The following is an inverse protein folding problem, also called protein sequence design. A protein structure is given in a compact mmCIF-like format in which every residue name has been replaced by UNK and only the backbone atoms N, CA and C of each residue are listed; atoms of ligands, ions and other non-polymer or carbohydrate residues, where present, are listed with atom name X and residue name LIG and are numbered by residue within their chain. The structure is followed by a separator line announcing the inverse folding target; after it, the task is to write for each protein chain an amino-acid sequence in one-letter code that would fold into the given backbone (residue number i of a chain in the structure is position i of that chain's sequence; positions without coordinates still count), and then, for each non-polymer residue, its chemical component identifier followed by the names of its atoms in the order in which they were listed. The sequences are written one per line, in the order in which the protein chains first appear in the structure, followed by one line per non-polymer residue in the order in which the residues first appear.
data_IF_533205364384
#
_entry.id   IF_533205364384
#
_cell.length_a   1.000
_cell.length_b   1.000
_cell.length_c   1.000
_cell.angle_alpha   90.00
_cell.angle_beta   90.00
_cell.angle_gamma   90.00
#
_symmetry.space_group_name_H-M   'P 1'
#
loop_
_entity.id
_entity.type
_entity.pdbx_description
1 polymer ?
#
# COMPACT_ATOMS: atom_id res chain seq x y z
N UNK A 1 -4.97 5.07 -21.22
CA UNK A 1 -4.64 5.58 -19.79
C UNK A 1 -6.11 6.53 -19.12
N UNK A 2 -6.88 5.87 -18.46
CA UNK A 2 -8.08 6.68 -18.46
C UNK A 2 -8.01 7.57 -17.24
N UNK A 3 -6.75 7.77 -15.96
CA UNK A 3 -6.24 8.65 -14.90
C UNK A 3 -4.94 8.51 -15.31
N UNK A 4 -4.66 10.07 -15.42
CA UNK A 4 -2.68 10.59 -15.28
C UNK A 4 -3.02 11.22 -14.30
N UNK A 5 -1.69 11.61 -13.26
CA UNK A 5 -1.39 12.34 -12.11
C UNK A 5 -0.20 12.55 -12.43
N UNK A 6 0.09 13.87 -11.69
CA UNK A 6 1.91 14.25 -11.20
C UNK A 6 1.51 15.30 -10.83
N UNK A 7 1.75 15.72 -9.65
CA UNK A 7 1.91 16.88 -8.66
C UNK A 7 3.17 16.49 -7.72
N UNK A 8 3.60 17.48 -7.08
CA UNK A 8 4.61 18.49 -6.03
C UNK A 8 3.54 18.95 -5.22
N UNK A 9 4.12 18.71 -3.96
CA UNK A 9 3.61 19.56 -2.25
C UNK A 9 4.49 20.07 -1.56
N UNK A 10 5.86 20.71 -2.09
CA UNK A 10 7.03 20.98 -1.23
C UNK A 10 7.03 21.27 -0.09
N UNK A 11 6.22 21.42 0.66
CA UNK A 11 5.70 21.50 2.45
C UNK A 11 5.74 20.25 2.92
N UNK A 12 5.51 18.93 2.35
CA UNK A 12 5.11 17.89 2.44
C UNK A 12 6.46 16.70 2.03
N UNK A 13 7.49 17.57 1.20
CA UNK A 13 7.95 16.43 0.06
C UNK A 13 7.96 15.76 -0.91
N UNK A 14 6.36 15.86 -1.65
CA UNK A 14 5.39 15.13 -1.81
C UNK A 14 6.06 15.38 -3.51
N UNK A 15 6.41 14.19 -4.32
CA UNK A 15 6.30 14.51 -5.76
C UNK A 15 6.57 13.47 -6.68
N UNK A 16 5.20 13.02 -6.93
CA UNK A 16 4.61 11.77 -7.37
C UNK A 16 3.98 11.86 -8.76
N UNK A 17 4.01 10.68 -9.73
CA UNK A 17 3.97 10.12 -11.21
C UNK A 17 2.57 8.87 -10.95
N UNK A 18 1.55 9.11 -11.53
CA UNK A 18 0.67 7.94 -11.31
C UNK A 18 0.36 7.41 -12.47
N UNK A 19 -0.40 6.41 -13.41
CA UNK A 19 -1.37 6.58 -14.40
C UNK A 19 -1.79 5.28 -14.04
N UNK A 20 -3.60 5.23 -14.09
CA UNK A 20 -4.27 4.27 -14.38
C UNK A 20 -4.91 3.79 -15.71
N UNK A 21 -5.01 2.53 -16.20
CA UNK A 21 -5.76 1.84 -17.01
C UNK A 21 -7.20 1.66 -16.96
N UNK A 22 -8.17 1.60 -17.82
CA UNK A 22 -9.10 0.93 -17.92
C UNK A 22 -9.67 -0.14 -16.67
N UNK A 23 -10.71 0.20 -15.50
CA UNK A 23 -10.55 -1.20 -14.77
C UNK A 23 -9.66 -1.64 -13.77
N UNK A 24 -8.31 -0.66 -14.02
CA UNK A 24 -6.78 -0.93 -13.18
C UNK A 24 -7.14 -0.95 -12.02
N UNK A 25 -6.68 -1.75 -10.56
CA UNK A 25 -6.86 -1.19 -9.87
C UNK A 25 -5.30 -1.17 -9.46
N UNK A 26 -5.02 -0.21 -8.53
CA UNK A 26 -3.87 0.49 -7.70
C UNK A 26 -3.38 0.38 -6.58
N UNK A 27 -2.98 -0.15 -5.59
CA UNK A 27 -2.65 -0.54 -4.20
C UNK A 27 -1.41 0.50 -3.91
N UNK A 28 -1.82 1.49 -3.28
CA UNK A 28 -0.79 2.62 -2.98
C UNK A 28 0.15 1.85 -1.77
N UNK A 29 1.21 1.56 -0.98
CA UNK A 29 1.37 1.02 -0.02
C UNK A 29 3.00 2.00 -0.06
N UNK A 30 3.20 2.16 1.47
CA UNK A 30 4.46 2.78 2.63
C UNK A 30 4.65 2.89 3.89
N UNK A 31 5.35 2.85 3.93
CA UNK A 31 5.55 3.83 5.73
C UNK A 31 4.74 4.32 6.09
N UNK A 32 4.61 4.59 7.56
CA UNK A 32 3.82 6.18 7.73
C UNK A 32 4.49 7.41 7.06
N UNK A 33 3.56 8.22 7.40
CA UNK A 33 4.26 9.71 6.21
C UNK A 33 4.52 9.71 4.75
N UNK A 34 4.87 8.57 4.14
CA UNK A 34 5.17 8.63 3.07
C UNK A 34 4.58 9.15 1.69
N UNK A 35 3.46 9.85 2.18
CA UNK A 35 2.56 10.77 0.92
C UNK A 35 1.33 10.24 0.89
N UNK A 36 0.45 8.63 1.29
CA UNK A 36 -0.50 8.02 0.47
C UNK A 36 -1.99 8.55 0.86
N UNK A 37 -2.10 9.83 2.50
CA UNK A 37 -2.78 10.40 1.84
C UNK A 37 -2.62 11.91 1.42
N UNK A 38 -1.69 12.00 1.38
CA UNK A 38 -1.34 13.10 0.30
C UNK A 38 -2.09 13.22 -0.86
N UNK A 39 -1.21 11.84 -1.44
CA UNK A 39 -1.96 11.63 -2.61
C UNK A 39 -3.18 11.20 -2.76
N UNK A 40 -4.43 10.86 -2.02
CA UNK A 40 -5.44 10.71 -2.37
C UNK A 40 -6.37 12.22 -2.17
N UNK A 41 -5.70 12.68 -0.80
CA UNK A 41 -6.51 14.34 -0.82
C UNK A 41 -6.09 14.85 -2.12
N UNK A 42 -4.87 15.06 -2.97
CA UNK A 42 -4.52 15.97 -4.29
C UNK A 42 -5.41 15.92 -5.02
N UNK A 43 -5.78 13.88 -5.71
CA UNK A 43 -6.72 14.03 -6.25
C UNK A 43 -7.93 13.70 -6.16
N UNK A 44 -8.47 13.66 -5.05
CA UNK A 44 -10.02 14.49 -4.40
C UNK A 44 -9.93 15.91 -4.84
N UNK A 45 -8.88 16.78 -4.14
CA UNK A 45 -8.69 17.90 -4.51
C UNK A 45 -9.42 18.99 -2.74
N UNK A 46 -9.05 18.12 -1.72
CA UNK A 46 -9.19 18.42 -0.88
C UNK A 46 -7.62 19.04 -0.95
N UNK A 47 -6.16 18.98 -1.32
CA UNK A 47 -5.16 19.67 -1.25
C UNK A 47 -4.90 20.16 -2.28
N UNK A 48 -4.42 21.34 -2.48
CA UNK A 48 -3.73 21.79 -3.80
C UNK A 48 -2.26 21.75 -4.23
N UNK A 49 -1.99 21.13 -4.81
CA UNK A 49 -0.61 21.14 -4.91
C UNK A 49 0.11 22.35 -5.25
N UNK A 50 1.54 22.53 -5.41
CA UNK A 50 2.09 23.63 -5.65
C UNK A 50 2.48 23.22 -7.43
N UNK A 51 2.32 22.36 -7.93
CA UNK A 51 2.17 22.38 -9.32
C UNK A 51 1.91 20.64 -9.82
N UNK A 52 1.92 20.67 -10.71
CA UNK A 52 1.24 19.59 -11.03
C UNK A 52 0.12 19.55 -12.58
N UNK A 53 -0.55 18.05 -12.82
CA UNK A 53 -1.79 17.73 -13.51
C UNK A 53 -1.97 17.22 -13.58
N UNK A 54 -3.50 16.71 -13.52
CA UNK A 54 -4.12 15.35 -13.22
C UNK A 54 -5.56 15.48 -14.32
N UNK A 55 -5.80 14.17 -14.63
CA UNK A 55 -6.65 13.93 -15.82
C UNK A 55 -7.66 13.01 -15.35
N UNK A 56 -8.86 12.85 -15.20
CA UNK A 56 -9.54 11.67 -15.70
C UNK A 56 -10.39 11.86 -16.76
N UNK A 57 -10.95 10.47 -17.72
CA UNK A 57 -11.45 10.41 -19.00
C UNK A 57 -11.21 11.69 -19.33
N UNK A 58 -9.83 12.20 -19.96
CA UNK A 58 -9.94 13.27 -20.89
C UNK A 58 -10.70 14.27 -20.18
N UNK A 59 -10.92 14.55 -19.15
CA UNK A 59 -11.32 16.11 -18.93
C UNK A 59 -10.03 16.40 -17.33
N UNK A 60 -9.37 17.32 -16.93
CA UNK A 60 -8.36 17.72 -16.22
C UNK A 60 -9.26 18.14 -15.02
N UNK A 61 -8.85 17.80 -13.93
CA UNK A 61 -8.63 17.60 -12.61
C UNK A 61 -8.23 18.72 -12.00
N UNK A 62 -6.89 19.27 -12.28
CA UNK A 62 -6.12 20.29 -11.96
C UNK A 62 -4.80 20.40 -13.08
N UNK A 63 -4.83 21.71 -13.32
CA UNK A 63 -3.32 21.98 -13.92
C UNK A 63 -2.73 23.41 -13.14
N UNK A 64 -1.78 22.97 -12.28
CA UNK A 64 -0.93 24.51 -12.04
C UNK A 64 0.90 23.61 -12.40
N UNK A 65 1.31 25.48 -12.38
CA UNK A 65 2.19 25.80 -12.62
C UNK A 65 2.84 25.62 -14.17
N UNK A 66 4.09 25.74 -14.73
CA UNK A 66 4.72 24.79 -15.86
C UNK A 66 5.61 23.47 -15.26
N UNK A 67 4.93 22.42 -16.07
CA UNK A 67 5.50 21.40 -15.75
C UNK A 67 6.92 21.38 -17.32
N UNK A 68 7.86 21.20 -17.15
CA UNK A 68 8.84 21.04 -17.94
C UNK A 68 8.54 19.12 -18.59
N UNK A 69 8.18 19.41 -19.98
CA UNK A 69 8.15 18.36 -20.90
C UNK A 69 9.16 17.18 -20.26
N UNK A 70 10.38 17.19 -19.65
CA UNK A 70 11.33 16.41 -19.51
C UNK A 70 11.15 15.82 -17.90
N UNK A 71 10.11 15.76 -16.66
CA UNK A 71 9.74 15.26 -15.84
C UNK A 71 10.91 15.68 -14.13
N UNK A 72 12.09 16.78 -14.84
CA UNK A 72 13.04 17.00 -14.05
C UNK A 72 12.43 17.91 -13.29
N UNK A 73 11.41 18.20 -11.94
CA UNK A 73 11.26 19.33 -11.07
C UNK A 73 12.54 20.35 -10.73
N UNK A 74 12.51 21.07 -10.92
CA UNK A 74 13.23 22.20 -10.89
C UNK A 74 12.94 23.20 -9.91
N UNK A 75 13.21 22.99 -8.84
CA UNK A 75 12.75 23.64 -7.71
C UNK A 75 12.64 25.74 -8.09
N UNK A 76 11.74 26.34 -7.87
CA UNK A 76 11.07 27.51 -7.90
C UNK A 76 11.88 28.29 -9.45
N UNK A 77 10.33 28.13 -9.90
CA UNK A 77 10.10 29.43 -11.43
C UNK A 77 8.90 29.86 -10.64
N UNK A 78 8.55 31.03 -10.12
CA UNK A 78 7.80 32.29 -10.10
C UNK A 78 6.73 32.34 -11.51
N UNK A 79 5.67 31.89 -11.26
CA UNK A 79 4.61 32.38 -12.31
C UNK A 79 5.00 33.14 -13.36
N UNK A 80 4.61 32.05 -14.33
CA UNK A 80 4.05 32.39 -15.82
C UNK A 80 2.79 32.50 -15.68
N UNK A 81 1.89 33.02 -16.22
CA UNK A 81 0.21 33.07 -16.36
C UNK A 81 -0.33 32.32 -17.64
N UNK A 82 0.14 30.83 -16.62
CA UNK A 82 -0.20 29.72 -17.41
C UNK A 82 -1.78 29.99 -16.42
N UNK A 83 -2.71 28.82 -18.10
CA UNK A 83 -4.25 28.75 -17.43
C UNK A 83 -4.40 27.91 -16.49
N UNK A 84 -3.69 28.61 -14.77
CA UNK A 84 -4.13 27.07 -13.93
C UNK A 84 -5.51 27.15 -14.11
N UNK A 85 -5.63 25.93 -13.75
CA UNK A 85 -7.11 24.95 -13.89
C UNK A 85 -7.31 23.86 -12.58
N UNK A 86 -8.40 24.41 -11.63
CA UNK A 86 -8.43 23.66 -10.66
C UNK A 86 -9.98 23.39 -10.77
N UNK A 87 -10.10 22.26 -10.74
CA UNK A 87 -12.30 21.52 -10.86
C UNK A 87 -12.15 21.08 -9.77
N UNK A 88 -13.32 22.06 -8.73
CA UNK A 88 -13.88 21.55 -7.02
C UNK A 88 -13.78 20.33 -6.74
N UNK A 89 -13.81 19.74 -5.84
CA UNK A 89 -13.69 17.97 -5.94
C UNK A 89 -14.98 17.31 -6.19
N UNK A 90 -16.08 18.17 -5.72
CA UNK A 90 -17.93 17.61 -6.44
C UNK A 90 -17.61 17.50 -7.71
N UNK A 91 -16.90 17.99 -8.67
CA UNK A 91 -17.33 18.08 -9.96
C UNK A 91 -15.89 17.56 -10.80
N UNK A 92 -15.06 16.60 -9.74
CA UNK A 92 -14.48 15.58 -10.00
C UNK A 92 -14.32 14.06 -10.98
N UNK A 93 -15.94 13.84 -10.68
CA UNK A 93 -16.25 12.44 -10.65
C UNK A 93 -15.33 11.16 -9.88
N UNK A 94 -14.47 11.57 -8.65
CA UNK A 94 -13.83 10.90 -8.05
C UNK A 94 -14.55 10.73 -6.85
N UNK A 95 -15.01 9.41 -6.01
CA UNK A 95 -14.85 9.33 -4.53
C UNK A 95 -14.25 9.15 -4.24
N UNK A 96 -14.14 9.54 -2.66
CA UNK A 96 -13.19 9.37 -1.45
C UNK A 96 -13.60 8.61 -0.12
N UNK A 97 -13.12 7.30 0.12
CA UNK A 97 -13.48 6.59 1.17
C UNK A 97 -12.74 6.94 2.18
N UNK A 98 -12.26 7.76 3.17
CA UNK A 98 -11.36 8.35 4.19
C UNK A 98 -11.30 7.45 5.07
N UNK A 99 -10.17 6.93 5.57
CA UNK A 99 -9.75 6.12 6.94
C UNK A 99 -10.87 6.67 8.13
N UNK A 100 -11.42 7.36 8.38
CA UNK A 100 -12.75 7.27 9.47
C UNK A 100 -13.73 7.26 8.06
N UNK A 101 -15.60 7.22 8.78
CA UNK A 101 -16.54 6.84 7.44
C UNK A 101 -16.98 8.02 7.37
N UNK A 102 -16.05 9.51 8.40
CA UNK A 102 -16.95 10.51 8.15
C UNK A 102 -18.41 10.88 7.16
N UNK A 103 -18.76 9.72 7.90
CA UNK A 103 -20.57 9.85 7.66
C UNK A 103 -21.26 11.12 8.34
N UNK A 104 -22.43 11.53 7.48
CA UNK A 104 -23.13 12.70 7.89
C UNK A 104 -24.34 12.28 9.33
N UNK A 105 -23.78 13.08 10.34
CA UNK A 105 -24.31 12.61 12.03
C UNK A 105 -25.80 12.57 11.96
N UNK A 106 -26.36 13.79 10.95
CA UNK A 106 -28.01 14.05 10.98
C UNK A 106 -28.09 13.14 9.93
N UNK A 107 -28.07 12.57 8.83
CA UNK A 107 -28.44 11.90 8.35
C UNK A 107 -28.73 10.34 8.38
N UNK A 108 -29.75 9.51 8.38
CA UNK A 108 -29.80 8.10 8.15
C UNK A 108 -28.77 7.91 7.48
N UNK A 109 -28.34 6.10 7.68
CA UNK A 109 -27.70 5.38 7.07
C UNK A 109 -28.16 5.33 5.44
N UNK A 110 -29.57 5.07 4.95
CA UNK A 110 -29.91 4.83 3.96
C UNK A 110 -30.05 6.30 3.37
N UNK A 111 -29.74 7.65 3.79
CA UNK A 111 -29.97 8.75 3.54
C UNK A 111 -28.39 9.57 3.21
N UNK A 112 -27.33 8.86 4.02
CA UNK A 112 -26.15 9.28 3.65
C UNK A 112 -25.89 8.37 2.62
N UNK A 113 -26.23 7.29 2.06
CA UNK A 113 -25.51 6.35 1.21
C UNK A 113 -26.53 7.61 -0.23
N UNK A 114 -27.40 7.95 -0.37
CA UNK A 114 -28.04 8.54 -0.85
C UNK A 114 -27.93 9.87 -1.24
N UNK A 115 -27.23 10.16 -0.87
CA UNK A 115 -26.67 11.56 -0.87
C UNK A 115 -26.06 11.95 -2.09
N UNK A 116 -25.12 11.10 -2.65
CA UNK A 116 -24.43 11.07 -3.33
C UNK A 116 -25.18 11.31 -4.80
N UNK A 117 -25.88 10.04 -4.78
CA UNK A 117 -27.11 10.24 -6.26
C UNK A 117 -27.94 11.26 -6.44
N UNK A 118 -28.30 11.96 -5.57
CA UNK A 118 -29.32 13.46 -5.03
C UNK A 118 -28.44 14.10 -5.82
N UNK A 119 -27.18 14.59 -4.86
CA UNK A 119 -26.70 15.58 -5.35
C UNK A 119 -26.10 16.12 -6.78
N UNK A 120 -26.33 14.23 -7.79
CA UNK A 120 -26.32 14.59 -8.93
C UNK A 120 -27.56 14.43 -10.02
N UNK A 121 -28.52 14.78 -8.68
CA UNK A 121 -29.95 14.92 -9.25
C UNK A 121 -30.90 13.93 -9.69
N UNK A 122 -30.33 12.75 -8.98
CA UNK A 122 -31.19 11.40 -9.34
C UNK A 122 -32.65 11.71 -8.50
N UNK A 123 -33.97 11.66 -8.78
CA UNK A 123 -34.93 11.84 -7.66
C UNK A 123 -34.70 11.18 -6.45
N UNK A 124 -35.43 11.55 -5.28
CA UNK A 124 -35.40 10.92 -4.01
C UNK A 124 -35.81 9.51 -4.23
N UNK A 125 -36.99 8.86 -5.23
CA UNK A 125 -37.34 7.96 -4.46
C UNK A 125 -35.87 6.99 -5.08
N UNK A 126 -35.89 6.98 -6.43
CA UNK A 126 -34.39 5.97 -7.20
C UNK A 126 -33.51 6.14 -6.51
N UNK A 127 -32.90 7.48 -6.07
CA UNK A 127 -31.53 7.64 -5.00
C UNK A 127 -31.68 6.87 -3.29
N UNK A 128 -33.45 6.79 -2.53
CA UNK A 128 -33.48 5.60 -2.01
C UNK A 128 -33.28 4.25 -2.32
N UNK A 129 -33.49 4.18 -3.62
CA UNK A 129 -33.87 2.29 -3.83
C UNK A 129 -32.55 1.91 -4.09
N UNK A 130 -31.71 2.84 -4.80
CA UNK A 130 -29.96 2.64 -4.83
C UNK A 130 -29.03 2.46 -3.74
N UNK A 131 -29.50 3.19 -2.69
CA UNK A 131 -28.99 2.80 -1.57
C UNK A 131 -29.26 1.84 -0.70
N UNK A 132 -30.41 1.41 -1.03
CA UNK A 132 -30.71 0.34 -0.23
C UNK A 132 -30.46 -1.22 -0.76
N UNK A 133 -30.13 -0.83 -2.33
CA UNK A 133 -29.55 -1.60 -3.14
C UNK A 133 -27.94 -1.75 -2.39
N UNK A 134 -26.82 -0.72 -2.46
CA UNK A 134 -25.76 -0.62 -2.11
C UNK A 134 -25.40 -1.37 -0.38
N UNK A 135 -26.46 -0.69 0.22
CA UNK A 135 -26.58 -1.25 1.88
C UNK A 135 -27.02 -2.55 2.00
N UNK A 136 -27.40 -3.68 1.27
CA UNK A 136 -28.06 -4.82 1.00
C UNK A 136 -26.55 -5.53 0.56
N UNK A 137 -25.78 -4.97 0.02
CA UNK A 137 -24.79 -5.45 -1.16
C UNK A 137 -23.13 -5.39 0.09
N UNK A 138 -23.36 -5.07 0.89
CA UNK A 138 -22.41 -4.61 2.04
C UNK A 138 -23.15 -4.78 3.76
N UNK A 139 -23.79 -5.93 3.51
CA UNK A 139 -24.72 -6.45 4.50
C UNK A 139 -25.17 -5.47 5.68
N UNK A 140 -25.45 -4.60 5.52
CA UNK A 140 -25.91 -3.33 6.14
C UNK A 140 -27.48 -2.79 5.68
N UNK A 141 -28.26 -3.40 5.45
CA UNK A 141 -29.44 -3.29 5.08
C UNK A 141 -30.38 -2.55 6.18
N UNK A 142 -30.32 -3.80 7.46
CA UNK A 142 -30.84 -3.63 8.40
C UNK A 142 -30.52 -2.41 9.42
N UNK A 143 -29.16 -1.61 8.88
CA UNK A 143 -28.91 -0.11 9.45
C UNK A 143 -29.82 0.62 8.93
N UNK A 144 -30.24 0.57 8.10
CA UNK A 144 -30.53 1.80 6.89
C UNK A 144 -31.35 2.84 7.98
N UNK A 145 -32.00 2.83 8.69
CA UNK A 145 -32.68 3.60 9.63
C UNK A 145 -31.96 4.33 10.77
N UNK A 146 -30.94 3.87 11.04
CA UNK A 146 -29.91 4.12 11.95
C UNK A 146 -29.36 5.42 11.71
N UNK A 147 -28.84 6.19 12.39
CA UNK A 147 -27.98 7.43 12.05
C UNK A 147 -26.46 6.80 13.00
N UNK A 148 -25.58 7.62 12.51
CA UNK A 148 -24.18 7.40 12.73
C UNK A 148 -23.75 7.30 14.45
N UNK A 149 -24.17 7.97 15.19
CA UNK A 149 -23.99 7.85 16.76
C UNK A 149 -24.61 6.31 17.09
N UNK A 150 -25.40 5.80 16.19
CA UNK A 150 -26.11 4.67 16.61
C UNK A 150 -25.32 2.98 15.87
N UNK A 151 -24.11 3.39 15.39
CA UNK A 151 -23.45 2.52 14.22
C UNK A 151 -21.71 2.43 15.08
N UNK A 152 -21.63 1.16 15.16
CA UNK A 152 -20.04 0.22 15.35
C UNK A 152 -19.41 0.94 13.89
N UNK A 153 -18.06 1.18 14.73
CA UNK A 153 -16.96 1.52 13.81
C UNK A 153 -16.70 0.99 12.64
N UNK A 154 -17.36 -0.59 12.61
CA UNK A 154 -17.12 -1.20 11.18
C UNK A 154 -18.76 -1.35 10.29
N UNK A 155 -19.76 -0.64 11.28
CA UNK A 155 -20.80 -0.58 10.50
C UNK A 155 -20.89 0.80 9.88
N UNK A 156 -20.20 1.50 10.42
CA UNK A 156 -19.84 3.16 9.77
C UNK A 156 -19.19 3.19 8.66
N UNK A 157 -18.47 2.30 8.67
CA UNK A 157 -17.33 1.91 7.25
C UNK A 157 -18.23 1.08 6.54
N UNK A 158 -18.58 0.02 6.86
CA UNK A 158 -19.70 -0.33 5.60
C UNK A 158 -20.77 0.87 5.10
N UNK A 159 -21.55 1.78 5.64
CA UNK A 159 -21.73 2.55 4.93
C UNK A 159 -21.74 3.35 4.59
N UNK A 160 -20.30 3.72 4.84
CA UNK A 160 -19.46 4.41 3.86
C UNK A 160 -18.54 4.03 2.41
N UNK A 161 -18.60 2.82 2.59
CA UNK A 161 -18.66 1.98 1.45
C UNK A 161 -19.29 2.04 0.37
N UNK A 162 -20.81 1.82 1.18
CA UNK A 162 -22.17 1.95 0.35
C UNK A 162 -22.33 3.28 -0.75
N UNK A 163 -22.02 4.51 0.80
CA UNK A 163 -22.44 5.71 0.22
C UNK A 163 -21.00 6.15 -1.20
N UNK A 164 -19.83 5.67 -1.32
CA UNK A 164 -18.86 5.80 -2.22
C UNK A 164 -19.30 5.31 -3.58
N UNK A 165 -19.79 3.65 -3.51
CA UNK A 165 -19.97 2.83 -4.75
C UNK A 165 -21.52 3.75 -5.09
N UNK A 166 -22.40 3.77 -4.41
CA UNK A 166 -23.56 4.62 -4.67
C UNK A 166 -23.59 5.78 -5.58
N UNK A 167 -22.09 6.78 -5.32
CA UNK A 167 -22.07 7.97 -6.43
C UNK A 167 -21.82 7.41 -7.76
N UNK A 168 -21.23 6.66 -7.82
CA UNK A 168 -21.01 5.55 -9.35
C UNK A 168 -19.91 6.46 -9.94
N UNK A 169 -18.73 6.64 -8.91
CA UNK A 169 -17.68 7.75 -9.59
C UNK A 169 -16.61 7.16 -10.56
N UNK A 170 -16.24 7.90 -11.41
CA UNK A 170 -15.16 7.68 -12.40
C UNK A 170 -14.10 7.30 -12.41
N UNK A 171 -13.29 7.21 -10.84
CA UNK A 171 -12.45 7.08 -10.02
C UNK A 171 -12.65 6.67 -8.69
N UNK A 172 -12.45 5.09 -8.29
CA UNK A 172 -12.51 5.37 -6.48
C UNK A 172 -11.51 5.05 -6.31
N UNK A 173 -11.22 6.07 -4.51
CA UNK A 173 -10.31 6.26 -3.84
C UNK A 173 -10.57 5.50 -2.61
N UNK A 174 -9.97 4.86 -2.14
CA UNK A 174 -10.08 3.48 -0.88
C UNK A 174 -8.71 4.01 0.06
N UNK A 175 -8.98 4.73 1.35
CA UNK A 175 -8.25 5.11 2.22
C UNK A 175 -8.37 4.07 3.56
N UNK A 176 -7.52 2.78 3.03
CA UNK A 176 -7.76 1.65 4.22
C UNK A 176 -8.87 1.21 4.21
N UNK A 177 -9.45 1.07 3.34
CA UNK A 177 -11.34 0.14 3.33
C UNK A 177 -11.36 -0.80 4.80
N UNK A 178 -10.63 -1.80 4.88
CA UNK A 178 -10.79 -2.59 5.90
C UNK A 178 -10.24 -3.00 6.94
N UNK A 179 -9.67 -1.61 7.40
CA UNK A 179 -9.22 -1.56 8.86
C UNK A 179 -9.79 -1.76 10.25
N UNK A 180 -11.19 -0.78 10.00
CA UNK A 180 -12.45 -0.71 11.11
C UNK A 180 -12.97 -2.24 11.02
N UNK A 181 -12.91 -3.10 10.36
CA UNK A 181 -13.85 -4.41 10.20
C UNK A 181 -13.36 -5.58 11.34
N UNK A 182 -13.78 -6.55 11.59
CA UNK A 182 -13.56 -7.91 12.28
C UNK A 182 -13.49 -8.64 11.19
N UNK A 183 -13.12 -9.87 11.61
CA UNK A 183 -12.83 -11.14 10.83
C UNK A 183 -13.64 -11.55 9.73
N UNK A 184 -14.94 -11.21 10.30
CA UNK A 184 -15.55 -12.00 9.49
C UNK A 184 -16.16 -11.00 8.04
N UNK A 185 -16.81 -9.82 8.08
CA UNK A 185 -16.50 -8.76 7.58
C UNK A 185 -15.84 -7.95 7.03
N UNK A 186 -14.78 -8.49 6.69
CA UNK A 186 -13.50 -8.38 6.27
C UNK A 186 -13.24 -8.91 5.11
N UNK A 187 -13.58 -9.75 5.18
CA UNK A 187 -13.26 -11.08 3.36
C UNK A 187 -14.82 -10.81 2.88
N UNK A 188 -15.76 -10.52 3.33
CA UNK A 188 -16.87 -10.34 2.78
C UNK A 188 -16.90 -8.66 1.84
N UNK A 189 -16.11 -7.43 2.59
CA UNK A 189 -16.20 -6.37 1.67
C UNK A 189 -14.99 -6.61 0.66
N UNK A 190 -14.08 -7.53 0.86
CA UNK A 190 -12.75 -7.84 0.00
C UNK A 190 -13.51 -8.27 -1.23
N UNK A 191 -14.57 -9.70 -1.13
CA UNK A 191 -14.87 -10.23 -2.20
C UNK A 191 -16.02 -9.21 -3.30
N UNK A 192 -16.90 -7.94 -1.94
CA UNK A 192 -17.86 -6.99 -3.07
C UNK A 192 -16.89 -6.55 -3.76
N UNK A 193 -15.83 -5.48 -2.99
CA UNK A 193 -14.25 -4.56 -3.97
C UNK A 193 -14.07 -4.93 -5.09
N UNK A 194 -13.65 -6.47 -5.18
CA UNK A 194 -12.99 -7.44 -6.11
C UNK A 194 -13.97 -7.37 -7.43
N UNK A 195 -15.46 -7.62 -6.89
CA UNK A 195 -16.49 -7.57 -8.00
C UNK A 195 -16.44 -6.15 -8.83
N UNK A 196 -17.24 -4.95 -7.45
CA UNK A 196 -16.82 -3.76 -8.03
C UNK A 196 -16.14 -3.31 -8.92
N UNK A 197 -15.00 -3.23 -8.40
CA UNK A 197 -13.77 -2.81 -8.74
C UNK A 197 -13.05 -3.55 -10.71
N UNK A 198 -13.89 -4.48 -10.78
CA UNK A 198 -13.78 -5.12 -12.18
C UNK A 198 -13.86 -4.56 -13.38
N UNK A 199 -14.68 -3.69 -13.06
CA UNK A 199 -15.03 -2.57 -14.07
C UNK A 199 -14.79 -1.13 -14.10
N UNK A 200 -13.78 -0.59 -13.10
CA UNK A 200 -13.90 0.84 -12.92
C UNK A 200 -12.37 0.77 -12.37
N UNK A 201 -11.10 1.85 -12.83
CA UNK A 201 -10.36 2.29 -11.65
C UNK A 201 -10.50 2.71 -10.57
N UNK A 202 -9.35 2.35 -9.56
CA UNK A 202 -9.51 2.69 -8.34
C UNK A 202 -8.07 2.70 -8.29
N UNK A 203 -7.86 3.41 -7.24
CA UNK A 203 -6.48 3.50 -5.68
C UNK A 203 -7.32 3.67 -4.47
N UNK A 204 -6.31 2.03 -3.76
CA UNK A 204 -6.54 1.64 -2.73
C UNK A 204 -5.27 1.63 -1.94
N UNK A 205 -5.55 2.82 -0.67
CA UNK A 205 -4.22 2.89 0.54
C UNK A 205 -4.65 1.49 1.20
N UNK A 206 -3.48 0.89 1.83
CA UNK A 206 -3.78 -0.14 2.44
C UNK A 206 -2.34 -0.75 2.73
N UNK A 207 -2.23 -1.23 3.66
CA UNK A 207 -1.21 -2.07 5.04
C UNK A 207 -1.03 -3.13 4.71
N UNK A 208 -2.59 -3.81 4.36
CA UNK A 208 -2.22 -5.23 4.13
C UNK A 208 -2.10 -5.73 2.94
N UNK A 209 -1.50 -6.74 2.91
CA UNK A 209 -0.89 -7.46 1.71
C UNK A 209 -1.61 -8.26 0.85
N UNK A 210 -2.98 -9.17 1.63
CA UNK A 210 -3.48 -9.71 1.15
C UNK A 210 -4.85 -9.01 0.62
N UNK A 211 -5.48 -7.68 0.95
CA UNK A 211 -5.85 -6.85 0.64
C UNK A 211 -4.97 -6.39 -0.90
N UNK A 212 -3.85 -6.14 -1.21
CA UNK A 212 -3.00 -5.84 -2.48
C UNK A 212 -3.27 -6.95 -3.66
N UNK A 213 -2.73 -8.27 -3.04
CA UNK A 213 -2.85 -9.41 -3.51
C UNK A 213 -4.35 -9.81 -4.37
N UNK A 214 -5.71 -9.51 -3.61
CA UNK A 214 -6.94 -9.90 -3.74
C UNK A 214 -7.47 -8.65 -4.95
N UNK A 215 -6.79 -7.74 -4.30
CA UNK A 215 -7.59 -6.32 -5.24
C UNK A 215 -7.06 -5.42 -5.99
N UNK A 216 -5.90 -5.49 -6.25
CA UNK A 216 -5.23 -4.46 -6.94
C UNK A 216 -4.08 -5.47 -8.32
N UNK A 217 -3.95 -4.69 -9.01
CA UNK A 217 -3.48 -5.29 -10.51
C UNK A 217 -1.98 -5.25 -10.10
N UNK A 218 -1.56 -3.79 -9.75
CA UNK A 218 -0.52 -3.36 -9.40
C UNK A 218 0.08 -3.13 -8.41
N UNK A 219 0.96 -2.49 -7.46
CA UNK A 219 1.39 -2.17 -6.58
C UNK A 219 2.25 -0.66 -6.33
N UNK A 220 1.82 0.38 -5.79
CA UNK A 220 3.06 1.20 -5.77
C UNK A 220 3.43 1.49 -4.48
N UNK A 221 4.99 1.57 -4.35
CA UNK A 221 5.51 1.77 -2.56
C UNK A 221 5.82 3.22 -2.74
N UNK A 222 5.31 3.74 -1.63
CA UNK A 222 5.85 4.98 -1.83
C UNK A 222 6.65 5.21 -0.27
N UNK A 223 7.97 5.82 -0.44
CA UNK A 223 8.73 6.30 0.41
C UNK A 223 9.31 7.61 0.26
N UNK A 224 9.08 8.47 1.16
CA UNK A 224 9.62 9.67 1.44
C UNK A 224 8.92 10.77 0.67
N UNK A 225 7.76 10.33 0.21
CA UNK A 225 7.06 11.06 -0.68
C UNK A 225 6.97 11.05 -2.63
N UNK A 226 7.86 10.11 -2.48
CA UNK A 226 8.22 9.72 -3.99
C UNK A 226 8.04 8.38 -4.42
N UNK A 227 7.69 7.17 -5.20
CA UNK A 227 7.77 6.32 -5.85
C UNK A 227 8.80 6.02 -5.99
N UNK A 228 8.98 4.95 -5.15
CA UNK A 228 10.33 4.11 -4.60
C UNK A 228 10.43 3.00 -5.36
N UNK A 229 8.99 2.02 -5.30
CA UNK A 229 8.92 1.06 -6.36
C UNK A 229 7.38 0.82 -6.98
N UNK A 230 7.51 0.45 -8.21
CA UNK A 230 6.07 -0.23 -8.93
C UNK A 230 6.10 -1.68 -9.90
N UNK A 231 4.90 -1.70 -9.42
CA UNK A 231 5.16 -3.05 -10.42
C UNK A 231 3.55 -4.30 -10.35
N UNK A 232 3.37 -4.79 -11.22
CA UNK A 232 2.13 -5.94 -11.09
C UNK A 232 2.69 -6.40 -9.69
N UNK A 233 1.68 -6.77 -8.49
CA UNK A 233 1.63 -6.99 -7.59
C UNK A 233 2.13 -8.25 -7.58
N UNK A 234 2.06 -9.32 -8.12
CA UNK A 234 2.59 -10.29 -7.50
C UNK A 234 3.74 -10.08 -7.95
N UNK A 235 4.44 -9.49 -8.86
CA UNK A 235 6.41 -9.46 -8.50
C UNK A 235 6.69 -8.34 -7.92
N UNK A 236 6.25 -7.70 -7.55
CA UNK A 236 6.46 -6.66 -5.93
C UNK A 236 6.57 -7.06 -4.70
N UNK A 237 5.61 -8.55 -4.41
CA UNK A 237 5.32 -9.08 -3.53
C UNK A 237 6.67 -10.11 -3.50
N UNK A 238 7.02 -10.72 -4.53
CA UNK A 238 7.48 -12.00 -4.78
C UNK A 238 9.10 -11.78 -5.14
N UNK A 239 9.42 -10.13 -5.80
CA UNK A 239 10.80 -9.86 -5.86
C UNK A 239 11.06 -8.35 -4.86
N UNK A 240 10.85 -8.10 -4.24
CA UNK A 240 11.04 -6.90 -3.32
C UNK A 240 12.16 -6.20 -3.88
N UNK A 241 12.17 -4.86 -4.56
CA UNK A 241 13.06 -3.94 -4.54
C UNK A 241 13.44 -3.42 -3.90
N UNK A 242 12.84 -3.20 -2.64
CA UNK A 242 12.87 -2.03 -1.46
C UNK A 242 12.84 -3.32 -0.13
N UNK A 243 13.87 -2.19 0.64
CA UNK A 243 13.32 -2.43 1.94
C UNK A 243 11.72 -2.74 2.72
N UNK A 244 10.87 -2.00 2.15
CA UNK A 244 9.59 -1.76 2.51
C UNK A 244 8.77 -3.01 2.28
N UNK A 245 8.93 -3.06 0.78
CA UNK A 245 8.15 -3.92 0.09
C UNK A 245 9.03 -5.69 0.49
N UNK A 246 9.73 -5.75 0.60
CA UNK A 246 10.60 -6.98 1.22
C UNK A 246 9.70 -7.51 2.81
N UNK A 247 9.68 -6.16 3.62
CA UNK A 247 9.30 -6.57 5.08
C UNK A 247 7.61 -6.60 4.91
N UNK A 248 6.96 -5.90 3.95
CA UNK A 248 5.33 -6.17 3.80
C UNK A 248 5.16 -7.93 3.12
N UNK A 249 6.03 -8.18 2.20
CA UNK A 249 6.38 -9.72 2.21
C UNK A 249 6.35 -10.75 2.97
N UNK A 250 7.26 -9.96 4.09
CA UNK A 250 7.92 -11.14 5.33
C UNK A 250 9.68 -11.71 5.07
N UNK A 251 9.87 -10.83 4.27
CA UNK A 251 11.57 -11.38 3.71
C UNK A 251 12.37 -10.57 4.18
N UNK A 252 13.91 -11.00 4.29
CA UNK A 252 15.00 -10.54 4.72
C UNK A 252 15.34 -9.89 3.77
N UNK A 253 15.78 -8.72 3.69
CA UNK A 253 15.98 -8.20 2.17
C UNK A 253 17.66 -7.50 2.29
N UNK A 254 18.81 -7.75 2.40
CA UNK A 254 20.03 -7.39 2.15
C UNK A 254 20.43 -6.46 1.24
N UNK A 255 20.24 -5.05 0.80
CA UNK A 255 20.90 -4.54 -0.39
C UNK A 255 22.54 -4.60 -0.23
N UNK A 256 22.94 -4.37 -1.82
CA UNK A 256 23.94 -4.39 -2.17
C UNK A 256 24.68 -4.24 -3.23
N UNK A 257 25.94 -4.75 -3.50
CA UNK A 257 26.89 -4.97 -4.77
C UNK A 257 26.89 -6.61 -5.19
N UNK A 258 26.70 -6.94 -6.10
CA UNK A 258 27.08 -8.21 -6.80
C UNK A 258 28.68 -8.26 -6.60
N UNK A 259 29.11 -9.15 -5.63
CA UNK A 259 31.00 -9.94 -5.36
C UNK A 259 30.87 -10.93 -5.45
N UNK A 260 31.43 -11.89 -6.60
CA UNK A 260 31.66 -13.55 -6.80
C UNK A 260 30.36 -14.05 -6.44
N UNK A 261 30.12 -14.91 -5.26
CA UNK A 261 28.94 -15.75 -5.52
C UNK A 261 27.67 -15.29 -4.65
N UNK A 262 27.76 -13.73 -4.14
CA UNK A 262 26.68 -12.91 -3.11
C UNK A 262 26.77 -11.63 -3.36
N UNK A 263 26.03 -11.20 -2.64
CA UNK A 263 26.00 -9.67 -2.67
C UNK A 263 26.77 -8.66 -1.28
N UNK A 264 27.41 -8.20 -1.36
CA UNK A 264 28.47 -7.43 -0.40
C UNK A 264 27.76 -6.31 -0.25
N UNK A 265 26.76 -6.19 1.06
CA UNK A 265 25.95 -5.19 1.51
C UNK A 265 27.23 -3.61 2.20
N UNK A 266 26.49 -2.55 2.16
CA UNK A 266 27.21 -1.70 2.43
C UNK A 266 28.00 -1.63 3.80
N UNK A 267 27.49 -2.50 4.98
CA UNK A 267 28.31 -2.46 6.41
C UNK A 267 28.90 -3.71 5.93
N UNK A 268 29.22 -4.27 4.83
CA UNK A 268 30.32 -5.39 4.55
C UNK A 268 29.81 -6.86 5.25
N UNK A 269 28.99 -7.05 5.29
CA UNK A 269 27.84 -8.38 5.08
C UNK A 269 28.15 -9.03 3.64
N UNK A 270 28.66 -9.74 3.61
CA UNK A 270 28.99 -10.65 2.32
C UNK A 270 27.31 -11.73 1.89
N UNK A 271 26.33 -12.10 1.52
CA UNK A 271 25.27 -13.08 1.44
C UNK A 271 25.56 -13.88 0.19
N UNK A 272 26.12 -15.09 0.21
CA UNK A 272 25.99 -15.87 -0.57
C UNK A 272 25.02 -16.21 -1.28
N UNK A 273 24.44 -16.46 -2.33
CA UNK A 273 22.84 -17.22 -2.68
C UNK A 273 23.34 -17.27 -4.14
N UNK A 274 21.89 -17.46 -4.88
CA UNK A 274 21.97 -18.23 -6.28
C UNK A 274 20.88 -17.04 -7.03
N UNK A 275 21.74 -16.44 -8.21
CA UNK A 275 20.67 -15.95 -8.82
C UNK A 275 20.10 -16.78 -10.44
N UNK A 276 18.87 -16.48 -10.05
CA UNK A 276 17.94 -17.03 -11.55
C UNK A 276 18.88 -16.84 -13.04
N UNK A 277 18.45 -15.37 -12.73
CA UNK A 277 19.23 -14.68 -14.05
C UNK A 277 20.77 -14.20 -13.78
N UNK A 278 21.41 -14.18 -14.52
CA UNK A 278 23.04 -13.48 -14.66
C UNK A 278 22.92 -11.91 -14.13
N UNK A 279 23.50 -11.93 -13.31
CA UNK A 279 23.59 -10.50 -12.89
C UNK A 279 25.10 -10.27 -13.22
N UNK A 280 25.37 -8.81 -14.21
CA UNK A 280 26.76 -8.52 -14.14
C UNK A 280 27.60 -8.22 -12.71
N UNK A 281 28.91 -8.54 -12.59
CA UNK A 281 29.27 -7.81 -11.66
C UNK A 281 29.61 -6.47 -11.32
N UNK A 282 29.57 -6.07 -10.06
CA UNK A 282 29.59 -4.65 -9.22
C UNK A 282 28.01 -4.17 -9.72
N UNK A 283 26.78 -4.79 -10.19
CA UNK A 283 25.45 -4.06 -10.11
C UNK A 283 25.17 -4.18 -9.02
N UNK A 284 24.56 -3.59 -8.77
CA UNK A 284 23.23 -2.74 -7.33
C UNK A 284 22.77 -4.18 -7.30
N UNK A 285 22.31 -5.26 -6.21
CA UNK A 285 21.61 -6.33 -6.29
C UNK A 285 21.41 -6.47 -5.06
N UNK A 286 20.34 -7.46 -4.68
CA UNK A 286 19.75 -8.17 -3.28
C UNK A 286 20.03 -9.16 -2.89
N UNK A 287 19.98 -9.24 -1.87
CA UNK A 287 19.88 -11.21 -1.13
C UNK A 287 18.65 -10.98 -0.36
N UNK A 288 17.91 -11.69 -0.64
CA UNK A 288 16.41 -12.15 0.03
C UNK A 288 16.37 -13.66 0.17
N UNK A 289 16.03 -14.16 1.52
CA UNK A 289 15.37 -15.16 1.89
C UNK A 289 14.61 -14.68 3.13
N UNK A 290 13.57 -16.19 3.15
CA UNK A 290 12.64 -16.31 4.13
C UNK A 290 13.31 -16.07 5.30
N UNK A 291 12.40 -15.68 6.99
CA UNK A 291 12.92 -15.98 7.83
C UNK A 291 12.96 -17.61 8.38
N UNK A 292 11.75 -17.75 7.67
CA UNK A 292 11.49 -19.71 7.70
C UNK A 292 12.80 -20.26 7.67
N UNK A 293 14.05 -19.83 6.39
CA UNK A 293 14.92 -20.52 6.46
C UNK A 293 16.42 -20.49 6.90
N UNK A 294 16.06 -19.29 8.04
CA UNK A 294 17.19 -19.52 8.61
C UNK A 294 17.30 -19.88 10.27
N UNK A 295 18.06 -20.09 10.92
CA UNK A 295 18.53 -21.11 11.50
C UNK A 295 19.07 -20.45 12.69
N UNK A 296 18.41 -20.33 13.93
CA UNK A 296 19.26 -19.89 15.22
C UNK A 296 20.52 -20.33 15.73
N UNK A 297 21.44 -20.13 16.34
CA UNK A 297 22.45 -20.80 16.83
C UNK A 297 23.15 -19.82 17.86
N UNK A 298 23.90 -20.64 18.98
CA UNK A 298 24.11 -19.64 20.16
C UNK A 298 25.58 -19.79 19.70
N UNK A 299 26.44 -20.17 19.14
CA UNK A 299 28.00 -20.12 18.78
C UNK A 299 27.88 -19.92 17.42
N UNK A 300 28.87 -19.60 16.64
CA UNK A 300 28.96 -19.59 15.61
C UNK A 300 29.02 -21.44 14.64
N UNK A 301 28.29 -21.58 13.60
CA UNK A 301 28.01 -23.09 12.90
C UNK A 301 28.78 -22.95 12.14
N UNK A 302 29.46 -24.31 12.19
CA UNK A 302 30.52 -24.77 11.33
C UNK A 302 29.75 -25.51 10.43
N UNK A 303 30.54 -25.86 9.02
CA UNK A 303 29.61 -26.89 8.19
C UNK A 303 29.53 -26.50 6.59
N UNK A 304 28.44 -27.12 5.76
CA UNK A 304 27.87 -26.91 4.51
C UNK A 304 27.12 -25.20 4.39
N UNK A 305 26.27 -24.49 5.86
CA UNK A 305 25.84 -23.11 5.31
C UNK A 305 27.02 -22.36 5.35
N UNK A 306 27.30 -21.33 4.06
CA UNK A 306 27.48 -20.53 3.85
C UNK A 306 27.26 -19.22 4.44
N UNK A 307 26.61 -18.71 5.04
CA UNK A 307 26.05 -17.32 5.74
C UNK A 307 26.08 -17.95 6.82
N UNK A 308 26.86 -17.36 7.99
CA UNK A 308 26.14 -17.46 9.33
C UNK A 308 26.67 -15.64 9.70
N UNK A 309 25.33 -15.48 10.17
CA UNK A 309 25.51 -13.94 10.44
C UNK A 309 25.49 -13.88 11.98
N UNK A 310 26.45 -13.06 12.76
CA UNK A 310 26.70 -12.62 14.45
C UNK A 310 25.33 -11.58 14.50
N UNK A 311 24.45 -11.49 15.17
CA UNK A 311 23.15 -10.49 14.92
C UNK A 311 22.85 -10.79 16.95
N UNK A 312 22.57 -9.27 16.99
CA UNK A 312 21.71 -8.92 18.49
C UNK A 312 20.54 -8.97 18.62
N UNK A 313 20.05 -9.87 19.13
CA UNK A 313 18.71 -9.71 19.09
C UNK A 313 17.86 -8.40 19.41
N UNK A 314 16.93 -8.16 18.51
CA UNK A 314 16.30 -7.03 19.64
C UNK A 314 14.52 -6.57 19.61
N UNK A 315 14.07 -7.98 19.00
CA UNK A 315 12.52 -8.24 19.62
C UNK A 315 12.67 -9.63 19.50
N UNK A 316 11.66 -9.96 19.84
CA UNK A 316 10.56 -11.62 19.74
C UNK A 316 9.40 -11.11 19.76
N UNK A 317 8.69 -11.70 18.49
CA UNK A 317 7.46 -11.47 18.21
C UNK A 317 6.64 -12.26 18.04
N UNK A 318 5.52 -12.93 18.43
CA UNK A 318 4.66 -13.97 17.94
C UNK A 318 4.02 -13.83 16.59
N UNK A 319 4.18 -15.24 15.38
CA UNK A 319 3.84 -14.56 14.04
C UNK A 319 3.73 -16.44 13.62
N UNK A 320 2.46 -16.41 14.13
CA UNK A 320 1.23 -17.38 13.79
C UNK A 320 1.52 -18.66 14.93
N UNK A 321 2.11 -19.63 14.40
CA UNK A 321 2.71 -21.00 15.52
C UNK A 321 4.10 -20.92 15.67
N UNK A 322 4.27 -20.04 15.08
CA UNK A 322 6.27 -19.39 15.68
C UNK A 322 6.26 -18.43 16.22
N UNK A 323 7.83 -18.21 16.67
CA UNK A 323 8.17 -16.78 17.19
C UNK A 323 9.11 -16.12 16.30
N UNK A 324 8.95 -15.18 15.72
CA UNK A 324 9.93 -14.50 14.96
C UNK A 324 10.79 -13.61 16.09
N UNK A 325 12.29 -13.75 15.44
CA UNK A 325 13.43 -13.60 16.39
C UNK A 325 13.82 -12.54 15.44
N UNK A 326 13.76 -10.90 15.70
CA UNK A 326 14.32 -9.88 14.92
C UNK A 326 15.88 -9.22 15.67
N UNK A 327 16.54 -9.05 14.72
CA UNK A 327 18.19 -8.28 15.33
C UNK A 327 18.61 -7.83 13.63
N UNK A 328 19.55 -6.85 14.32
CA UNK A 328 20.03 -6.42 13.13
C UNK A 328 19.76 -6.31 11.91
N UNK A 329 18.35 -5.95 11.71
CA UNK A 329 17.85 -5.56 10.47
C UNK A 329 17.40 -7.18 9.59
N UNK A 330 17.18 -7.68 10.00
CA UNK A 330 16.76 -9.36 9.66
C UNK A 330 16.00 -10.26 10.86
N UNK A 331 16.10 -11.50 10.01
CA UNK A 331 14.48 -12.37 10.91
C UNK A 331 14.96 -13.28 10.80
N UNK A 332 14.59 -14.45 11.84
CA UNK A 332 14.23 -15.90 11.73
C UNK A 332 13.41 -16.21 12.83
N UNK A 333 12.58 -17.35 11.72
CA UNK A 333 11.07 -18.05 12.10
C UNK A 333 11.50 -19.19 13.01
N UNK A 334 11.38 -19.29 14.66
CA UNK A 334 11.34 -20.36 15.29
C UNK A 334 10.37 -20.92 15.71
N UNK A 335 10.59 -22.35 16.47
CA UNK A 335 9.62 -23.23 17.35
C UNK A 335 9.59 -21.84 18.89
N UNK A 336 8.55 -22.42 19.26
CA UNK A 336 7.95 -21.82 20.94
C UNK A 336 9.05 -22.41 21.83
N UNK A 337 9.63 -24.06 20.97
CA UNK A 337 10.06 -24.75 21.96
C UNK A 337 11.26 -24.74 21.68
N UNK A 338 12.08 -24.11 20.61
CA UNK A 338 13.61 -23.62 20.57
C UNK A 338 13.62 -22.60 20.93
N UNK A 339 13.15 -21.28 20.90
CA UNK A 339 12.70 -20.15 21.88
C UNK A 339 13.37 -20.68 23.76
N UNK A 340 12.42 -21.39 23.87
CA UNK A 340 12.70 -21.82 25.43
C UNK A 340 14.18 -22.40 25.47
N UNK A 341 14.47 -23.52 24.97
CA UNK A 341 15.42 -24.58 24.84
C UNK A 341 16.77 -23.94 24.88
N UNK A 342 16.59 -22.54 23.64
CA UNK A 342 17.96 -21.96 23.54
C UNK A 342 18.24 -20.69 24.67
N UNK A 343 16.80 -20.57 25.26
CA UNK A 343 16.63 -18.65 26.09
C UNK A 343 16.62 -17.85 25.75
N UNK A 344 16.39 -17.83 24.76
CA UNK A 344 16.96 -16.54 23.54
C UNK A 344 16.09 -14.94 24.66
N UNK A 345 16.76 -14.06 24.70
CA UNK A 345 16.22 -12.85 25.66
C UNK A 345 16.91 -11.62 24.06
N UNK A 346 15.54 -10.84 24.22
CA UNK A 346 16.35 -9.36 23.58
C UNK A 346 17.91 -8.62 24.17
N UNK A 347 19.17 -8.74 23.36
CA UNK A 347 19.66 -8.09 23.91
C UNK A 347 21.14 -9.21 23.44
N UNK A 348 20.46 -10.19 23.33
CA UNK A 348 21.62 -11.34 23.29
C UNK A 348 22.07 -11.52 22.14
N UNK A 349 23.36 -11.76 21.89
CA UNK A 349 23.94 -12.27 20.47
C UNK A 349 23.59 -13.74 20.37
N UNK A 350 23.79 -13.84 19.12
CA UNK A 350 23.49 -15.23 18.61
C UNK A 350 23.85 -15.22 16.72
N UNK A 351 23.73 -16.56 16.07
CA UNK A 351 24.44 -16.20 15.10
C UNK A 351 22.92 -16.82 13.95
N UNK A 352 22.26 -16.00 13.24
CA UNK A 352 21.65 -16.69 11.89
C UNK A 352 22.07 -17.05 11.05
N UNK A 353 22.01 -18.53 10.55
CA UNK A 353 22.27 -19.06 9.84
C UNK A 353 21.30 -19.57 8.55
N UNK A 354 22.25 -19.15 7.74
CA UNK A 354 21.34 -19.69 6.05
C UNK A 354 21.82 -20.34 5.06
N UNK A 355 21.66 -21.28 3.82
CA UNK A 355 22.21 -21.52 3.15
C UNK A 355 22.07 -21.03 1.98
N UNK A 356 23.50 -20.97 1.58
CA UNK A 356 23.11 -19.98 -0.33
C UNK A 356 21.75 -20.64 -1.33
N UNK A 357 21.71 -21.83 -0.65
CA UNK A 357 20.59 -22.11 -1.70
C UNK A 357 19.56 -22.05 -1.53
N UNK A 358 18.88 -21.23 -0.37
CA UNK A 358 17.66 -20.69 -0.14
C UNK A 358 17.52 -18.86 0.18
N UNK A 359 18.47 -18.23 -0.55
CA UNK A 359 19.03 -16.93 -0.73
C UNK A 359 19.06 -16.74 -2.47
N UNK A 360 17.80 -16.05 -2.57
CA UNK A 360 17.88 -15.56 -3.85
C UNK A 360 18.61 -14.32 -4.22
N UNK A 361 19.43 -14.17 -5.17
CA UNK A 361 20.13 -12.61 -5.48
C UNK A 361 19.41 -12.48 -6.73
N UNK A 362 19.24 -11.39 -7.18
CA UNK A 362 18.62 -10.14 -8.17
C UNK A 362 19.15 -8.94 -7.89
N UNK A 363 19.04 -8.10 -9.70
CA UNK A 363 19.44 -6.96 -9.63
C UNK A 363 18.15 -5.86 -9.29
N UNK A 364 18.67 -4.86 -8.62
CA UNK A 364 17.74 -3.74 -7.66
C UNK A 364 17.85 -2.46 -8.46
#
# INVERSE_FOLDING_TARGET
VTFSFQAAVGERGFDVSLSLGPAETVAVMGPNGAGKSTLLSVIAGLIRPDSGRAELNGRPLFQLGDIPADGVHVAAARAGAGDDRWTAPHHRGTALLAQEPLLFPHLTAVDNVAFGPRSTGTPKGRAKAEARHWLAEVEAAHLAARRPPELSGGQAQRVAVARALAADPGLLLLDEPMAALDIHSAPLLRRLLKRVLADRPAIIVTHDVLDALMLADRVVILENGRVAEEGPTRQVLERPHSAFAAGLAGLNFIPGTLVGDGVLSRQGLHVAGHAEDPIPADRAAAAVFPPSAVSVFLTDAHGSPRNSFQVTITDLEPHGDQIRVRGDGMAADITPSALADLGLVPGMTVHFVVKAAAVSLYET
#
